data_IF_250778043912
#
_entry.id   IF_250778043912
#
_cell.length_a   1.000
_cell.length_b   1.000
_cell.length_c   1.000
_cell.angle_alpha   90.00
_cell.angle_beta   90.00
_cell.angle_gamma   90.00
#
_symmetry.space_group_name_H-M   'P 1'
#
loop_
_entity.id
_entity.type
_entity.pdbx_description
1 polymer ?
#
# COMPACT_ATOMS: atom_id res chain seq x y z
N UNK A 1 -0.36 10.49 -8.89
CA UNK A 1 -1.62 10.95 -9.54
C UNK A 1 -2.15 10.63 -7.83
N UNK A 2 -2.98 11.82 -7.65
CA UNK A 2 -3.23 11.88 -6.32
C UNK A 2 -4.60 10.98 -6.04
N UNK A 3 -4.58 10.04 -5.05
CA UNK A 3 -5.85 9.40 -4.58
C UNK A 3 -7.38 9.65 -4.55
N UNK A 4 -7.14 11.44 -4.75
CA UNK A 4 -8.44 12.76 -4.86
C UNK A 4 -9.07 12.68 -6.09
N UNK A 5 -8.08 11.66 -6.96
CA UNK A 5 -8.30 12.13 -8.49
C UNK A 5 -8.87 10.22 -9.08
N UNK A 6 -9.65 9.37 -8.25
CA UNK A 6 -9.99 8.30 -8.92
C UNK A 6 -11.26 8.74 -9.54
N UNK A 7 -11.74 9.41 -10.88
CA UNK A 7 -12.70 9.96 -11.63
C UNK A 7 -12.81 8.40 -12.35
N UNK A 8 -14.25 7.84 -11.63
CA UNK A 8 -15.11 7.10 -12.37
C UNK A 8 -16.30 8.16 -12.90
N UNK A 9 -16.64 7.92 -14.32
CA UNK A 9 -17.81 8.54 -14.88
C UNK A 9 -19.16 8.26 -13.63
N UNK A 10 -19.37 7.30 -13.20
CA UNK A 10 -20.04 6.79 -12.02
C UNK A 10 -19.49 6.36 -10.77
N UNK A 11 -20.31 7.27 -9.78
CA UNK A 11 -19.95 7.26 -8.56
C UNK A 11 -19.56 5.51 -8.01
N UNK A 12 -19.78 4.90 -8.57
CA UNK A 12 -19.62 3.63 -8.24
C UNK A 12 -18.93 2.28 -8.91
N UNK A 13 -18.88 2.55 -9.89
CA UNK A 13 -17.88 1.35 -11.08
C UNK A 13 -16.62 2.15 -11.22
N UNK A 14 -15.81 1.22 -10.52
CA UNK A 14 -14.32 1.30 -10.64
C UNK A 14 -14.21 0.41 -12.11
N UNK A 15 -13.26 0.60 -12.82
CA UNK A 15 -12.64 -0.27 -13.68
C UNK A 15 -11.46 -1.38 -13.09
N UNK A 16 -10.89 -2.26 -13.49
CA UNK A 16 -10.13 -3.04 -13.19
C UNK A 16 -8.58 -2.23 -12.66
N UNK A 17 -8.41 -1.40 -13.65
CA UNK A 17 -6.85 -0.53 -13.33
C UNK A 17 -7.07 0.11 -12.06
N UNK A 18 -8.51 0.88 -11.84
CA UNK A 18 -8.88 1.73 -10.05
C UNK A 18 -8.75 0.23 -9.18
N UNK A 19 -9.38 -0.56 -9.71
CA UNK A 19 -9.49 -1.40 -8.23
C UNK A 19 -8.35 -2.26 -7.90
N UNK A 20 -7.20 -2.59 -9.32
CA UNK A 20 -5.90 -2.51 -8.65
C UNK A 20 -4.98 -1.53 -8.23
N UNK A 21 -5.19 -0.61 -8.49
CA UNK A 21 -4.67 0.80 -7.99
C UNK A 21 -4.84 0.63 -6.34
N UNK A 22 -6.13 0.89 -6.58
CA UNK A 22 -6.78 0.83 -4.78
C UNK A 22 -6.62 -0.56 -3.56
N UNK A 23 -6.20 -1.50 -4.08
CA UNK A 23 -5.60 -3.13 -4.06
C UNK A 23 -4.28 -2.66 -3.52
N UNK A 24 -3.22 -1.85 -3.86
CA UNK A 24 -2.26 -1.64 -3.57
C UNK A 24 -1.73 -0.45 -2.36
N UNK A 25 -2.41 0.54 -3.19
CA UNK A 25 -2.77 1.49 -2.23
C UNK A 25 -3.36 1.35 -0.44
N UNK A 26 -3.78 -0.39 -0.71
CA UNK A 26 -4.73 -0.15 0.56
C UNK A 26 -3.74 -0.98 1.88
N UNK A 27 -2.39 -1.62 1.08
CA UNK A 27 -1.19 -2.23 1.72
C UNK A 27 -0.51 -0.80 2.37
N UNK A 28 -0.54 0.37 1.62
CA UNK A 28 0.56 1.44 2.42
C UNK A 28 -0.10 2.31 3.14
N UNK A 29 -1.52 2.83 2.95
CA UNK A 29 -2.21 3.47 4.03
C UNK A 29 -3.66 3.13 3.35
N UNK A 30 -4.67 3.45 4.74
CA UNK A 30 -5.70 3.61 4.77
C UNK A 30 -6.48 4.22 3.43
N UNK A 31 -7.42 3.26 2.91
CA UNK A 31 -8.71 3.89 2.33
C UNK A 31 -9.47 4.69 2.66
N UNK A 32 -10.09 5.60 2.31
CA UNK A 32 -11.18 5.83 2.47
C UNK A 32 -12.30 5.57 2.94
N UNK A 33 -13.45 5.59 3.60
CA UNK A 33 -14.46 4.27 3.23
C UNK A 33 -15.25 4.40 2.27
N UNK A 34 -15.57 5.26 1.94
CA UNK A 34 -16.11 5.20 0.42
C UNK A 34 -15.55 4.29 -0.73
N UNK A 35 -13.61 4.75 -1.06
CA UNK A 35 -13.33 3.89 -1.30
C UNK A 35 -12.97 2.65 -1.38
N UNK A 36 -12.62 1.86 -0.04
CA UNK A 36 -12.88 0.99 0.83
C UNK A 36 -14.19 -0.27 0.05
N UNK A 37 -15.47 0.67 0.24
CA UNK A 37 -16.48 0.27 -0.20
C UNK A 37 -16.75 -0.41 -1.54
N UNK A 38 -16.08 0.87 -2.47
CA UNK A 38 -16.18 0.63 -3.76
C UNK A 38 -15.29 -0.45 -4.47
N UNK A 39 -14.16 -0.44 -3.61
CA UNK A 39 -13.13 -1.62 -3.74
C UNK A 39 -13.90 -2.82 -3.48
N UNK A 40 -14.56 -3.09 -2.89
CA UNK A 40 -15.01 -4.22 -2.02
C UNK A 40 -15.89 -4.89 -2.72
N UNK A 41 -17.00 -4.05 -3.30
CA UNK A 41 -18.07 -4.12 -4.40
C UNK A 41 -17.64 -4.90 -5.80
N UNK A 42 -16.44 -3.93 -6.24
CA UNK A 42 -15.98 -4.49 -7.74
C UNK A 42 -15.01 -5.59 -7.30
N UNK A 43 -14.56 -6.25 -6.33
CA UNK A 43 -14.04 -7.42 -5.59
C UNK A 43 -14.80 -8.83 -5.49
N UNK A 44 -15.91 -7.94 -5.31
CA UNK A 44 -17.43 -9.30 -5.35
C UNK A 44 -17.56 -9.44 -6.69
N UNK A 45 -17.38 -9.12 -7.39
CA UNK A 45 -18.38 -8.86 -9.01
C UNK A 45 -16.96 -9.32 -10.14
N UNK A 46 -15.81 -9.16 -10.01
CA UNK A 46 -14.70 -9.32 -10.79
C UNK A 46 -14.03 -10.37 -10.13
N UNK A 47 -13.93 -11.21 -10.79
CA UNK A 47 -13.26 -12.63 -10.17
C UNK A 47 -11.39 -12.50 -10.52
N UNK A 48 -11.29 -11.55 -11.83
CA UNK A 48 -9.95 -11.65 -12.03
C UNK A 48 -9.10 -10.66 -11.19
N UNK A 49 -9.81 -9.03 -10.53
CA UNK A 49 -9.69 -8.77 -9.73
C UNK A 49 -9.36 -9.40 -8.32
N UNK A 50 -10.45 -10.01 -7.41
CA UNK A 50 -10.55 -10.91 -6.77
C UNK A 50 -8.89 -11.72 -6.61
N UNK A 51 -8.53 -12.61 -8.15
CA UNK A 51 -7.13 -13.46 -7.63
C UNK A 51 -6.09 -12.59 -7.66
N UNK A 52 -6.08 -11.49 -8.63
CA UNK A 52 -5.00 -10.14 -7.99
C UNK A 52 -4.81 -9.88 -6.88
N UNK A 53 -5.95 -9.78 -6.27
CA UNK A 53 -5.63 -9.37 -4.28
C UNK A 53 -5.03 -10.36 -3.57
N UNK A 54 -5.19 -11.59 -4.20
CA UNK A 54 -4.87 -12.78 -3.23
C UNK A 54 -3.76 -13.08 -3.79
N UNK A 55 -3.07 -13.14 -4.88
CA UNK A 55 -1.81 -13.12 -5.52
C UNK A 55 -0.69 -12.22 -4.96
N UNK A 56 -1.06 -11.01 -4.77
CA UNK A 56 -0.52 -9.97 -4.58
C UNK A 56 0.14 -9.49 -2.91
N UNK A 57 -0.72 -10.26 -2.29
CA UNK A 57 -1.05 -10.69 -1.00
C UNK A 57 0.04 -11.94 -0.49
N UNK A 58 -0.39 -12.86 -1.18
CA UNK A 58 0.77 -14.06 -1.28
C UNK A 58 2.26 -13.60 -1.20
N UNK A 59 2.76 -12.76 -2.29
CA UNK A 59 4.16 -13.02 -3.03
C UNK A 59 4.58 -12.08 -1.74
N UNK A 60 3.60 -10.99 -1.01
CA UNK A 60 4.26 -10.07 -0.54
C UNK A 60 4.73 -10.80 1.34
N UNK A 61 3.75 -12.15 1.34
CA UNK A 61 4.05 -12.98 2.47
C UNK A 61 5.46 -13.82 2.20
N UNK A 62 5.29 -14.07 1.36
CA UNK A 62 6.63 -15.51 0.54
C UNK A 62 7.98 -14.13 0.42
N UNK A 63 7.76 -12.98 0.09
CA UNK A 63 9.40 -12.37 0.12
C UNK A 63 9.51 -11.60 1.68
N UNK A 64 8.87 -11.58 2.53
CA UNK A 64 8.81 -11.35 3.51
C UNK A 64 9.74 -12.65 3.90
N UNK A 65 9.14 -13.87 3.75
CA UNK A 65 9.74 -15.22 4.65
C UNK A 65 11.19 -15.53 3.72
N UNK A 66 11.26 -15.35 2.77
CA UNK A 66 12.67 -14.94 1.63
C UNK A 66 13.49 -13.98 2.32
N UNK A 67 12.94 -12.72 2.92
CA UNK A 67 13.73 -11.54 3.70
C UNK A 67 14.45 -12.35 4.82
N UNK A 68 13.60 -13.04 5.83
CA UNK A 68 13.91 -13.74 6.87
C UNK A 68 15.10 -14.48 7.00
N UNK A 69 15.49 -14.94 5.86
CA UNK A 69 16.71 -16.12 5.90
C UNK A 69 17.77 -15.24 5.74
N UNK A 70 17.85 -13.94 5.18
CA UNK A 70 18.79 -13.12 5.53
C UNK A 70 19.21 -12.78 6.86
N UNK A 71 19.61 -13.33 7.55
CA UNK A 71 20.59 -12.95 9.49
C UNK A 71 20.93 -11.31 9.12
N UNK A 72 20.54 -10.57 7.89
CA UNK A 72 21.36 -9.01 7.88
C UNK A 72 20.86 -8.39 8.57
N UNK A 73 21.63 -7.99 9.94
CA UNK A 73 21.01 -6.92 11.10
C UNK A 73 22.15 -5.75 10.46
N UNK A 74 21.34 -4.67 10.15
CA UNK A 74 22.26 -3.37 9.88
C UNK A 74 23.02 -3.81 11.36
N UNK A 75 24.39 -2.82 10.68
CA UNK A 75 25.31 -2.32 12.24
C UNK A 75 24.85 -1.58 12.94
N UNK A 76 25.01 -1.50 14.44
CA UNK A 76 24.69 0.02 15.27
C UNK A 76 24.80 1.30 14.74
N UNK A 77 25.97 1.23 13.86
CA UNK A 77 26.34 2.40 13.07
C UNK A 77 25.32 2.77 12.07
N UNK A 78 25.12 2.01 11.41
CA UNK A 78 24.07 2.24 10.19
C UNK A 78 22.50 2.40 10.80
N UNK A 79 21.94 1.84 11.83
CA UNK A 79 20.82 1.91 12.61
C UNK A 79 20.73 3.68 13.35
N UNK A 80 21.96 4.21 13.83
CA UNK A 80 22.17 5.16 14.81
C UNK A 80 22.09 6.36 13.67
N UNK A 81 22.90 6.16 12.31
CA UNK A 81 22.83 6.97 11.05
C UNK A 81 21.25 7.39 10.87
N UNK A 82 20.32 6.07 10.53
CA UNK A 82 19.25 5.97 10.18
C UNK A 82 18.14 6.56 11.11
N UNK A 83 18.52 6.61 12.44
CA UNK A 83 17.54 7.38 13.48
C UNK A 83 17.77 8.49 13.22
N UNK A 84 18.94 9.28 13.26
CA UNK A 84 19.41 10.60 13.15
C UNK A 84 18.59 11.63 11.75
N UNK A 85 18.34 10.33 10.94
CA UNK A 85 17.98 11.22 9.54
C UNK A 85 16.42 11.19 9.77
N UNK A 86 15.75 10.40 10.29
CA UNK A 86 14.59 10.64 10.46
C UNK A 86 14.14 11.13 11.17
N UNK A 87 14.60 11.55 12.55
CA UNK A 87 14.61 12.77 13.74
C UNK A 87 14.32 13.68 13.11
N UNK A 88 15.44 14.23 12.12
CA UNK A 88 15.59 15.70 11.03
C UNK A 88 14.35 15.26 10.55
N UNK A 89 13.88 14.76 9.65
CA UNK A 89 12.69 14.26 8.75
C UNK A 89 11.88 15.22 9.52
N UNK A 90 11.75 14.18 10.92
CA UNK A 90 10.22 14.94 11.66
C UNK A 90 10.37 16.15 12.01
N UNK A 91 11.76 16.45 12.53
CA UNK A 91 11.82 17.97 13.28
C UNK A 91 11.54 19.12 12.15
N UNK A 92 11.82 18.99 10.77
CA UNK A 92 11.66 19.58 9.95
C UNK A 92 9.92 19.98 9.39
N UNK A 93 9.02 18.81 9.86
CA UNK A 93 7.86 18.58 9.27
C UNK A 93 7.39 19.42 11.09
N UNK A 94 7.82 19.33 11.25
CA UNK A 94 6.78 19.98 12.51
C UNK A 94 7.25 21.88 12.65
N UNK A 95 7.52 22.35 11.94
CA UNK A 95 8.38 23.56 11.51
C UNK A 95 7.37 24.34 10.69
N UNK A 96 6.56 23.51 10.25
CA UNK A 96 5.97 24.34 8.63
C UNK A 96 4.42 23.88 8.94
#
# INVERSE_FOLDING_TARGET
MKADKITTKSKWNLNCKEATFLTELSKEKKLSMLLRIRLWYHLSVCPPCKRFKKQTLLMAKKLKELGTFSNYSLENSEKKKLQEQIQQALAQKNKG
#
